data_IF_466612159265
#
_entry.id   IF_466612159265
#
_cell.length_a   1.000
_cell.length_b   1.000
_cell.length_c   1.000
_cell.angle_alpha   90.00
_cell.angle_beta   90.00
_cell.angle_gamma   90.00
#
_symmetry.space_group_name_H-M   'P 1'
#
loop_
_entity.id
_entity.type
_entity.pdbx_description
1 polymer ?
#
# COMPACT_ATOMS: atom_id res chain seq x y z
N UNK A 1 2.39 9.06 4.12
CA UNK A 1 2.25 8.96 2.75
C UNK A 1 1.57 9.93 1.62
N UNK A 2 2.30 10.57 0.84
CA UNK A 2 1.50 11.81 0.52
C UNK A 2 0.47 11.25 -0.98
N UNK A 3 -0.19 10.94 -1.36
CA UNK A 3 -0.55 9.92 -2.39
C UNK A 3 -2.11 11.21 -3.03
N UNK A 4 -1.91 11.39 -3.95
CA UNK A 4 -2.47 12.53 -4.34
C UNK A 4 -3.67 11.72 -5.33
N UNK A 5 -4.62 12.55 -6.05
CA UNK A 5 -5.47 11.93 -6.49
C UNK A 5 -5.35 12.06 -8.07
N UNK A 6 -4.24 12.70 -8.68
CA UNK A 6 -3.78 13.11 -9.80
C UNK A 6 -2.65 11.51 -9.87
N UNK A 7 -2.09 11.20 -8.72
CA UNK A 7 -0.93 10.34 -8.68
C UNK A 7 -2.09 8.62 -8.61
N UNK A 8 -3.28 8.27 -8.77
CA UNK A 8 -3.55 7.22 -8.90
C UNK A 8 -4.14 6.87 -10.49
N UNK A 9 -3.69 5.98 -11.38
CA UNK A 9 -3.63 6.00 -13.27
C UNK A 9 -4.14 3.84 -12.91
N UNK A 10 -5.39 4.58 -13.04
CA UNK A 10 -6.27 2.53 -12.73
C UNK A 10 -5.78 1.94 -11.67
N UNK A 11 -4.89 0.90 -12.30
CA UNK A 11 -4.01 -0.27 -11.37
C UNK A 11 -2.54 0.27 -10.70
N UNK A 12 -2.10 1.50 -11.52
CA UNK A 12 -1.17 2.44 -10.79
C UNK A 12 -1.13 3.27 -9.88
N UNK A 13 -0.33 3.21 -9.27
CA UNK A 13 0.01 4.53 -8.08
C UNK A 13 1.38 5.17 -8.22
N UNK A 14 1.13 6.32 -8.87
CA UNK A 14 2.64 7.33 -8.70
C UNK A 14 3.04 8.10 -7.38
N UNK A 15 4.00 7.04 -6.69
CA UNK A 15 4.39 7.86 -5.31
C UNK A 15 5.51 9.04 -6.00
N UNK A 16 5.65 10.26 -5.73
CA UNK A 16 6.31 11.26 -6.07
C UNK A 16 6.81 11.49 -4.13
N UNK A 17 8.41 11.48 -4.47
CA UNK A 17 9.03 12.37 -3.39
C UNK A 17 9.45 11.45 -2.35
N UNK A 18 10.17 9.96 -2.48
CA UNK A 18 11.25 9.74 -1.17
C UNK A 18 11.97 10.46 -0.54
N UNK A 19 12.81 10.10 0.20
CA UNK A 19 13.28 10.82 1.29
C UNK A 19 14.85 11.02 0.08
N UNK A 20 15.52 10.18 -0.93
CA UNK A 20 16.39 9.56 -1.64
C UNK A 20 16.70 10.76 -2.69
N UNK A 21 15.93 11.56 -2.92
CA UNK A 21 16.38 12.59 -4.24
C UNK A 21 16.20 12.22 -5.19
N UNK A 22 15.86 11.60 -5.99
CA UNK A 22 15.90 10.48 -7.51
C UNK A 22 14.91 9.62 -7.58
N UNK A 23 13.76 9.84 -8.54
CA UNK A 23 12.72 8.68 -9.44
C UNK A 23 11.65 8.48 -8.47
N UNK A 24 10.28 9.17 -9.07
CA UNK A 24 9.29 8.48 -9.07
C UNK A 24 8.83 7.31 -8.91
N UNK A 25 8.07 6.51 -7.48
CA UNK A 25 8.29 5.32 -7.91
C UNK A 25 6.71 4.79 -8.14
N UNK A 26 6.66 3.73 -8.53
CA UNK A 26 5.35 3.09 -9.34
C UNK A 26 5.26 1.67 -8.37
N UNK A 27 3.85 2.11 -8.29
CA UNK A 27 3.21 0.64 -7.74
C UNK A 27 2.00 0.11 -7.95
N UNK A 28 2.32 -1.14 -8.33
CA UNK A 28 0.96 -1.65 -8.63
C UNK A 28 0.13 -1.97 -8.14
N UNK A 29 -1.21 -1.95 -8.05
CA UNK A 29 -2.52 -2.22 -7.41
C UNK A 29 -3.23 -3.41 -7.70
N UNK A 30 -4.12 -4.06 -7.02
CA UNK A 30 -5.22 -5.67 -8.24
C UNK A 30 -6.44 -4.41 -8.09
N UNK A 31 -7.13 -5.20 -9.07
CA UNK A 31 -7.97 -4.47 -9.82
C UNK A 31 -9.07 -3.98 -9.21
N UNK A 32 -9.50 -5.09 -8.13
CA UNK A 32 -10.31 -4.89 -7.43
C UNK A 32 -10.20 -3.65 -5.90
N UNK A 33 -9.19 -3.66 -5.44
CA UNK A 33 -8.14 -2.19 -5.05
C UNK A 33 -8.48 -1.19 -5.67
N UNK A 34 -7.92 -1.02 -7.13
CA UNK A 34 -8.39 0.30 -8.15
C UNK A 34 -9.65 0.70 -7.98
N UNK A 35 -10.61 -0.31 -8.74
CA UNK A 35 -11.49 -0.19 -8.53
C UNK A 35 -12.46 0.57 -7.26
N UNK A 36 -12.45 0.33 -6.16
CA UNK A 36 -12.86 0.52 -4.98
C UNK A 36 -12.05 2.32 -4.58
N UNK A 37 -10.36 2.24 -4.86
CA UNK A 37 -9.86 3.63 -4.74
C UNK A 37 -10.53 4.40 -5.57
N UNK A 38 -10.80 4.48 -6.96
CA UNK A 38 -11.09 5.15 -7.89
C UNK A 38 -12.54 5.15 -7.64
N UNK A 39 -13.80 4.62 -6.95
CA UNK A 39 -15.01 4.77 -6.63
C UNK A 39 -15.18 6.00 -5.05
N UNK A 40 -13.91 5.48 -4.40
CA UNK A 40 -13.84 6.39 -3.29
C UNK A 40 -13.56 7.83 -3.53
N UNK A 41 -12.43 8.19 -4.30
CA UNK A 41 -12.15 9.29 -4.96
C UNK A 41 -13.28 10.01 -5.96
N UNK A 42 -13.96 9.20 -6.35
CA UNK A 42 -15.36 9.93 -7.34
C UNK A 42 -16.58 10.10 -6.39
N UNK A 43 -16.41 9.08 -5.42
CA UNK A 43 -17.80 9.72 -4.96
C UNK A 43 -17.42 10.90 -3.59
N UNK A 44 -16.44 10.86 -3.28
CA UNK A 44 -15.73 12.28 -2.60
C UNK A 44 -15.27 13.31 -2.94
N UNK A 45 -15.37 13.56 -4.27
CA UNK A 45 -15.30 14.37 -4.86
C UNK A 45 -13.51 15.00 -4.74
N UNK A 46 -13.06 14.13 -4.48
CA UNK A 46 -11.48 14.64 -4.73
C UNK A 46 -10.68 15.36 -5.68
N UNK A 47 -10.36 16.83 -5.22
CA UNK A 47 -9.45 16.82 -6.66
C UNK A 47 -8.21 16.76 -6.64
N UNK A 48 -7.56 16.78 -7.86
CA UNK A 48 -6.61 15.99 -8.82
C UNK A 48 -4.91 16.35 -8.12
N UNK A 49 -4.86 17.61 -7.15
CA UNK A 49 -3.91 17.95 -6.46
C UNK A 49 -4.26 17.70 -4.94
N UNK A 50 -5.42 17.32 -4.21
CA UNK A 50 -5.61 16.96 -3.28
C UNK A 50 -5.52 15.76 -2.36
N UNK A 51 -4.53 15.47 -1.58
CA UNK A 51 -4.65 14.15 -0.47
C UNK A 51 -5.59 12.97 -0.66
N UNK A 52 -5.53 12.14 -1.36
CA UNK A 52 -6.74 11.36 -1.22
C UNK A 52 -6.85 10.57 0.29
N UNK A 53 -5.67 10.74 0.94
CA UNK A 53 -5.99 10.37 2.75
C UNK A 53 -5.11 11.58 3.57
N UNK A 54 -6.25 12.73 3.94
CA UNK A 54 -5.83 13.93 4.54
C UNK A 54 -5.80 13.64 5.67
N UNK A 55 -4.82 12.39 6.11
CA UNK A 55 -4.74 12.33 7.64
C UNK A 55 -3.05 11.44 7.49
N UNK A 56 -2.69 12.17 9.15
CA UNK A 56 -1.39 11.40 9.54
C UNK A 56 -1.25 9.92 9.59
N UNK A 57 0.05 9.08 9.74
CA UNK A 57 -0.33 7.53 10.01
C UNK A 57 -0.69 7.38 11.72
N UNK A 58 -1.18 8.06 12.86
CA UNK A 58 -1.96 7.36 14.37
C UNK A 58 -3.04 7.28 13.39
N UNK A 59 -3.52 8.54 12.98
CA UNK A 59 -5.42 8.15 12.19
C UNK A 59 -5.49 6.67 11.10
N UNK A 60 -4.63 6.66 10.62
CA UNK A 60 -4.73 5.88 9.53
C UNK A 60 -4.72 4.31 10.81
N UNK A 61 -3.68 4.25 11.59
CA UNK A 61 -3.52 3.65 12.64
C UNK A 61 -4.77 3.07 13.36
N UNK A 62 -5.79 3.75 13.60
CA UNK A 62 -6.61 3.88 14.72
C UNK A 62 -7.93 3.13 13.58
N UNK A 63 -8.07 3.51 12.16
CA UNK A 63 -9.07 2.81 10.88
C UNK A 63 -8.87 1.27 11.32
N UNK A 64 -7.58 0.96 11.11
CA UNK A 64 -7.08 -0.15 10.72
C UNK A 64 -8.03 -1.33 12.36
N UNK A 65 -7.69 -0.29 13.09
CA UNK A 65 -8.06 -1.18 14.61
C UNK A 65 -9.46 -0.91 14.68
N UNK A 66 -9.71 -0.24 14.03
CA UNK A 66 -11.62 -0.16 14.65
C UNK A 66 -11.90 -0.82 13.48
N UNK A 67 -11.34 -1.31 12.05
CA UNK A 67 -12.06 -2.42 11.27
C UNK A 67 -11.71 -3.52 11.83
N UNK A 68 -10.56 -3.63 12.36
CA UNK A 68 -10.61 -4.68 13.61
C UNK A 68 -11.54 -5.43 14.46
N UNK A 69 -11.69 -4.25 15.35
CA UNK A 69 -12.47 -4.34 16.08
C UNK A 69 -14.36 -4.58 15.64
N UNK A 70 -14.41 -3.82 14.88
CA UNK A 70 -15.93 -4.24 14.04
C UNK A 70 -15.83 -5.76 14.14
N UNK A 71 -14.93 -6.57 13.29
CA UNK A 71 -14.90 -8.14 13.16
C UNK A 71 -14.57 -8.93 14.40
N UNK A 72 -14.16 -8.35 15.61
CA UNK A 72 -13.76 -8.74 16.86
C UNK A 72 -12.20 -9.40 16.65
N UNK A 73 -11.46 -8.96 16.18
CA UNK A 73 -10.39 -8.96 15.64
C UNK A 73 -9.28 -7.91 15.94
N UNK A 74 -7.92 -8.28 16.68
CA UNK A 74 -6.98 -7.35 16.86
C UNK A 74 -6.38 -7.18 16.12
N UNK A 75 -6.63 -6.16 14.66
CA UNK A 75 -5.81 -6.04 13.48
C UNK A 75 -5.05 -4.97 13.55
N UNK A 76 -3.85 -5.14 13.17
CA UNK A 76 -2.70 -3.64 13.31
C UNK A 76 -2.11 -3.67 12.09
N UNK A 77 -1.67 -2.51 11.11
CA UNK A 77 -0.95 -2.02 9.88
C UNK A 77 0.08 -3.40 9.40
N UNK A 78 0.64 -4.13 10.60
CA UNK A 78 1.77 -4.72 10.26
C UNK A 78 1.02 -6.29 9.55
N UNK A 79 0.00 -6.39 10.53
CA UNK A 79 -0.58 -7.90 9.99
C UNK A 79 -1.33 -8.08 8.68
N UNK A 80 -1.51 -6.73 7.70
CA UNK A 80 -1.92 -6.32 6.18
C UNK A 80 -0.76 -6.37 5.61
N UNK A 81 0.07 -5.98 6.21
CA UNK A 81 1.49 -5.86 5.11
C UNK A 81 2.00 -7.38 5.08
N UNK A 82 2.12 -8.21 5.89
CA UNK A 82 2.30 -9.40 6.27
C UNK A 82 1.40 -10.20 5.18
N UNK A 83 0.34 -10.41 5.44
CA UNK A 83 -1.17 -10.69 4.77
C UNK A 83 -1.09 -10.43 3.05
N UNK A 84 -0.70 -9.13 2.81
CA UNK A 84 -0.47 -9.01 1.28
C UNK A 84 0.80 -9.45 0.57
N UNK A 85 1.94 -9.39 1.76
CA UNK A 85 3.20 -9.93 1.16
C UNK A 85 2.85 -11.20 0.82
N UNK A 86 2.26 -12.13 1.92
CA UNK A 86 2.02 -13.95 1.42
C UNK A 86 1.20 -13.93 -0.09
N UNK A 87 -0.04 -13.31 0.44
CA UNK A 87 -0.94 -13.18 -0.94
C UNK A 87 -0.36 -12.79 -2.44
N UNK A 88 0.68 -11.92 -2.53
CA UNK A 88 1.51 -11.99 -3.54
C UNK A 88 2.75 -13.25 -4.08
N UNK A 89 2.84 -13.29 -3.25
CA UNK A 89 4.16 -14.48 -2.93
C UNK A 89 3.11 -16.04 -3.84
N UNK A 90 2.17 -16.05 -3.35
CA UNK A 90 1.17 -17.45 -3.66
C UNK A 90 0.55 -16.99 -5.22
N UNK A 91 0.62 -16.01 -5.10
CA UNK A 91 -0.29 -15.40 -6.88
C UNK A 91 0.42 -15.45 -7.93
N UNK A 92 1.96 -15.45 -7.19
CA UNK A 92 2.66 -15.49 -8.75
C UNK A 92 2.80 -14.10 -9.47
N UNK A 93 2.48 -13.52 -8.18
CA UNK A 93 2.32 -11.41 -8.38
C UNK A 93 3.98 -11.66 -8.58
N UNK A 94 4.44 -10.60 -9.40
CA UNK A 94 5.47 -10.09 -9.35
C UNK A 94 5.95 -9.53 -8.28
N UNK A 95 7.42 -9.38 -7.35
CA UNK A 95 7.53 -8.94 -6.13
C UNK A 95 7.59 -7.40 -5.96
N UNK A 96 7.52 -6.61 -7.63
CA UNK A 96 7.45 -5.38 -7.83
C UNK A 96 6.77 -4.83 -7.21
N UNK A 97 4.99 -6.01 -7.54
CA UNK A 97 4.18 -5.39 -6.71
C UNK A 97 3.62 -5.25 -5.30
N UNK A 98 4.46 -6.09 -4.36
CA UNK A 98 4.36 -6.23 -3.14
C UNK A 98 5.48 -5.51 -2.53
N UNK A 99 7.20 -5.23 -2.35
CA UNK A 99 8.62 -5.11 -2.51
C UNK A 99 8.65 -3.58 -2.36
N UNK A 100 7.33 -3.12 -2.76
CA UNK A 100 7.12 -1.76 -2.34
C UNK A 100 6.46 -0.67 -1.77
N UNK A 101 5.00 -1.28 -1.77
CA UNK A 101 3.92 -1.16 -0.82
C UNK A 101 4.14 -1.56 0.85
N UNK A 102 5.10 -2.63 1.16
CA UNK A 102 5.46 -3.47 2.07
C UNK A 102 6.46 -2.98 1.94
N UNK A 103 7.51 -3.38 1.19
CA UNK A 103 9.18 -3.16 1.57
C UNK A 103 9.80 -2.11 1.52
N UNK A 104 9.58 -0.58 2.01
CA UNK A 104 10.29 0.39 2.24
C UNK A 104 11.23 -0.04 3.02
N UNK A 105 12.41 -0.94 2.74
CA UNK A 105 13.79 -0.92 3.20
C UNK A 105 14.42 -0.02 2.67
N UNK A 106 14.41 1.14 2.96
CA UNK A 106 16.05 1.61 2.95
C UNK A 106 16.64 0.57 3.39
N UNK A 107 17.84 0.52 2.43
CA UNK A 107 19.35 -1.06 2.83
C UNK A 107 18.24 -2.15 2.78
N UNK A 108 19.02 -3.04 1.56
CA UNK A 108 18.80 -4.42 1.27
C UNK A 108 19.95 -5.12 1.92
N UNK A 109 20.14 -4.63 3.56
CA UNK A 109 20.72 -5.07 4.56
C UNK A 109 20.30 -5.55 5.67
N UNK A 110 19.37 -6.75 5.44
CA UNK A 110 19.25 -7.46 6.67
C UNK A 110 19.02 -9.06 6.23
N UNK A 111 19.92 -9.61 5.97
CA UNK A 111 19.44 -11.22 5.51
C UNK A 111 18.10 -12.02 6.75
N UNK A 112 17.47 -12.43 6.01
CA UNK A 112 16.62 -13.70 6.14
C UNK A 112 16.56 -14.49 4.88
N UNK A 113 17.43 -15.70 4.90
CA UNK A 113 17.02 -16.80 3.94
C UNK A 113 16.06 -17.50 4.77
N UNK A 114 14.63 -17.70 4.07
CA UNK A 114 13.90 -18.22 3.90
C UNK A 114 13.99 -19.33 3.11
N UNK A 115 14.58 -20.81 3.30
CA UNK A 115 14.68 -22.12 2.49
C UNK A 115 13.57 -22.43 1.68
N UNK A 116 13.48 -22.40 0.53
CA UNK A 116 12.65 -23.15 -0.41
C UNK A 116 13.37 -24.68 -0.71
N UNK A 117 12.69 -25.46 -0.26
CA UNK A 117 13.22 -26.92 -1.00
C UNK A 117 11.42 -27.45 -1.75
N UNK A 118 12.08 -27.39 -2.85
CA UNK A 118 11.27 -28.39 -4.17
C UNK A 118 10.72 -29.48 -3.56
#
# INVERSE_FOLDING_TARGET
>A
LKLNAKNVHGRKLILSDPKSGNQTEIVYIPKKVADRLRDYISSVKIEDSNSVFPFGYTRAREIVQNAGKMINVNLKPHDLRRHAATYASRSGVPIEIVSKIILRHANLAHHTKIPWKS
#
